data_IF_552464089642
#
_entry.id   IF_552464089642
#
_cell.length_a   1.000
_cell.length_b   1.000
_cell.length_c   1.000
_cell.angle_alpha   90.00
_cell.angle_beta   90.00
_cell.angle_gamma   90.00
#
_symmetry.space_group_name_H-M   'P 1'
#
loop_
_entity.id
_entity.type
_entity.pdbx_description
1 polymer ?
#
# COMPACT_ATOMS: atom_id res chain seq x y z
N UNK A 1 11.55 -17.52 -31.58
CA UNK A 1 10.58 -17.58 -30.08
C UNK A 1 10.58 -16.61 -28.92
N UNK A 2 10.12 -16.33 -28.63
CA UNK A 2 10.64 -14.92 -27.54
C UNK A 2 11.06 -16.20 -26.02
N UNK A 3 12.14 -15.33 -25.15
CA UNK A 3 12.27 -16.45 -23.99
C UNK A 3 11.04 -17.37 -22.86
N UNK A 4 9.50 -16.35 -22.56
CA UNK A 4 8.87 -16.27 -22.65
C UNK A 4 7.74 -17.21 -23.17
N UNK A 5 8.12 -17.69 -24.33
CA UNK A 5 7.50 -18.50 -24.97
C UNK A 5 8.09 -19.96 -24.95
N UNK A 6 9.31 -19.94 -24.96
CA UNK A 6 10.44 -21.39 -24.88
C UNK A 6 10.14 -21.78 -23.02
N UNK A 7 10.00 -20.52 -22.17
CA UNK A 7 9.95 -20.80 -20.66
C UNK A 7 8.25 -21.52 -20.67
N UNK A 8 7.69 -21.62 -21.60
CA UNK A 8 5.89 -21.65 -21.50
C UNK A 8 5.57 -20.84 -20.31
N UNK A 9 5.88 -19.45 -20.42
CA UNK A 9 5.49 -18.35 -19.34
C UNK A 9 4.28 -17.66 -19.56
N UNK A 10 3.92 -17.59 -20.95
CA UNK A 10 2.87 -16.95 -21.48
C UNK A 10 1.46 -16.62 -21.18
N UNK A 11 1.27 -17.98 -20.58
CA UNK A 11 -0.06 -17.96 -19.30
C UNK A 11 -0.02 -17.40 -18.37
N UNK A 12 1.26 -17.22 -17.65
CA UNK A 12 1.32 -16.80 -16.37
C UNK A 12 1.51 -15.58 -16.22
N UNK A 13 2.03 -14.53 -17.45
CA UNK A 13 1.88 -13.30 -18.09
C UNK A 13 0.73 -12.59 -18.68
N UNK A 14 0.44 -13.65 -18.99
CA UNK A 14 -1.24 -13.10 -19.60
C UNK A 14 -2.41 -12.99 -18.53
N UNK A 15 -2.42 -14.33 -17.67
CA UNK A 15 -3.62 -14.34 -16.24
C UNK A 15 -3.26 -13.47 -15.28
N UNK A 16 -1.91 -12.96 -15.27
CA UNK A 16 -1.38 -12.13 -13.65
C UNK A 16 -2.48 -10.39 -13.46
N UNK A 17 -3.09 -9.78 -15.11
CA UNK A 17 -4.57 -8.35 -15.00
C UNK A 17 -5.22 -9.80 -13.91
N UNK A 18 -6.11 -10.84 -14.57
CA UNK A 18 -6.93 -11.51 -13.71
C UNK A 18 -6.20 -11.53 -12.33
N UNK A 19 -4.98 -12.18 -12.13
CA UNK A 19 -4.99 -12.32 -10.89
C UNK A 19 -4.52 -11.01 -9.87
N UNK A 20 -4.27 -10.43 -10.29
CA UNK A 20 -4.22 -9.04 -9.67
C UNK A 20 -5.10 -8.14 -9.36
N UNK A 21 -6.62 -8.21 -10.68
CA UNK A 21 -7.81 -7.99 -10.29
C UNK A 21 -8.44 -8.43 -9.46
N UNK A 22 -8.30 -9.67 -9.06
CA UNK A 22 -9.07 -10.68 -7.71
C UNK A 22 -8.21 -10.40 -6.59
N UNK A 23 -6.77 -10.23 -6.49
CA UNK A 23 -6.61 -10.03 -5.48
C UNK A 23 -6.22 -8.48 -4.71
N UNK A 24 -6.79 -7.58 -5.88
CA UNK A 24 -7.24 -6.34 -5.38
C UNK A 24 -8.46 -6.16 -4.76
N UNK A 25 -9.47 -6.57 -5.40
CA UNK A 25 -10.49 -7.14 -4.85
C UNK A 25 -10.63 -7.56 -3.40
N UNK A 26 -9.94 -8.65 -3.21
CA UNK A 26 -9.58 -9.20 -2.02
C UNK A 26 -9.18 -8.66 -0.71
N UNK A 27 -8.12 -7.96 -1.03
CA UNK A 27 -7.31 -6.97 0.09
C UNK A 27 -8.29 -5.89 0.03
N UNK A 28 -9.29 -5.49 -0.77
CA UNK A 28 -10.42 -4.20 -0.15
C UNK A 28 -11.46 -4.40 0.11
N UNK A 29 -12.15 -5.97 0.50
CA UNK A 29 -12.72 -6.03 0.97
C UNK A 29 -12.68 -6.69 2.59
N UNK A 30 -11.61 -7.32 2.64
CA UNK A 30 -10.87 -7.45 3.50
C UNK A 30 -10.28 -6.51 4.73
N UNK A 31 -10.34 -4.77 3.79
CA UNK A 31 -9.80 -3.64 5.05
C UNK A 31 -11.10 -3.36 5.72
N UNK A 32 -10.88 -3.30 7.30
CA UNK A 32 -11.69 -2.99 7.65
C UNK A 32 -11.93 -2.11 8.67
N UNK A 33 -12.68 -1.66 9.35
CA UNK A 33 -12.65 -0.26 10.67
C UNK A 33 -11.44 -0.44 11.46
N UNK A 34 -11.31 -1.88 12.14
CA UNK A 34 -10.45 -2.52 13.19
C UNK A 34 -8.94 -2.22 12.27
N UNK A 35 -8.70 -2.37 11.26
CA UNK A 35 -7.35 -1.86 10.97
C UNK A 35 -6.56 -0.72 11.20
N UNK A 36 -7.46 0.15 11.09
CA UNK A 36 -7.17 1.74 12.00
C UNK A 36 -7.71 1.49 13.03
N UNK A 37 -7.74 1.31 14.16
CA UNK A 37 -8.18 1.33 15.42
C UNK A 37 -6.55 1.09 16.25
N UNK A 38 -5.97 1.78 16.96
CA UNK A 38 -4.49 1.17 17.65
C UNK A 38 -5.51 0.53 18.92
N UNK A 39 -4.42 -0.15 18.43
CA UNK A 39 -4.56 -1.73 20.34
C UNK A 39 -5.53 -2.37 19.65
N UNK A 40 -6.08 -2.42 18.38
CA UNK A 40 -6.38 -3.74 17.56
C UNK A 40 -5.66 -4.98 17.15
N UNK A 41 -5.99 -6.12 17.61
CA UNK A 41 -5.09 -6.75 17.17
C UNK A 41 -4.72 -6.86 15.46
N UNK A 42 -6.32 -6.20 15.18
CA UNK A 42 -6.09 -6.02 13.45
C UNK A 42 -5.80 -4.97 12.96
N UNK A 43 -4.53 -3.95 13.91
CA UNK A 43 -4.45 -2.80 13.51
C UNK A 43 -3.70 -3.29 12.08
N UNK A 44 -3.48 -2.43 11.02
CA UNK A 44 -2.59 -2.52 10.11
C UNK A 44 -2.70 -3.99 9.89
N UNK A 45 -3.47 -5.25 9.52
CA UNK A 45 -3.55 -6.69 9.42
C UNK A 45 -4.58 -6.61 8.19
N UNK A 46 -4.53 -7.72 7.08
CA UNK A 46 -5.51 -8.03 6.67
C UNK A 46 -5.54 -9.17 5.73
N UNK A 47 -6.39 -10.00 5.72
CA UNK A 47 -6.27 -11.29 5.61
C UNK A 47 -6.01 -11.47 3.54
N UNK A 48 -5.67 -11.90 2.79
CA UNK A 48 -5.73 -12.00 1.61
C UNK A 48 -4.59 -13.65 1.56
N UNK A 49 -5.15 -14.28 0.32
CA UNK A 49 -4.87 -15.57 -0.24
C UNK A 49 -4.87 -16.72 0.53
N UNK A 50 -5.28 -16.55 1.67
CA UNK A 50 -5.42 -17.38 2.87
C UNK A 50 -4.00 -16.91 4.32
N UNK A 51 -3.56 -15.72 3.72
CA UNK A 51 -2.59 -15.51 4.82
C UNK A 51 -2.98 -13.90 5.26
N UNK A 52 -2.47 -13.47 6.56
CA UNK A 52 -2.26 -12.53 7.10
C UNK A 52 -1.30 -11.95 6.84
N UNK A 53 -1.59 -10.77 6.34
CA UNK A 53 -0.60 -9.74 6.05
C UNK A 53 -0.89 -8.30 6.88
N UNK A 54 0.70 -7.93 7.30
CA UNK A 54 1.06 -6.45 7.59
C UNK A 54 0.85 -5.65 6.72
N UNK A 55 0.28 -4.58 6.89
CA UNK A 55 0.31 -2.99 5.71
C UNK A 55 0.22 -1.49 6.05
N UNK A 56 0.93 -1.61 7.61
CA UNK A 56 1.47 -0.17 7.19
C UNK A 56 1.82 0.88 6.75
N UNK A 57 1.70 2.08 6.90
CA UNK A 57 2.22 3.09 5.94
C UNK A 57 4.04 3.06 5.77
N UNK A 58 4.52 2.74 7.04
CA UNK A 58 5.84 2.05 7.06
C UNK A 58 6.33 1.12 5.79
N UNK A 59 5.40 -0.04 6.23
CA UNK A 59 5.79 -1.59 5.18
C UNK A 59 5.14 -1.13 3.47
N UNK A 60 4.64 -0.24 3.50
CA UNK A 60 4.03 -0.25 1.82
C UNK A 60 5.53 1.01 1.31
N UNK A 61 5.30 2.19 2.28
CA UNK A 61 6.26 3.24 1.66
C UNK A 61 7.60 2.82 1.67
N UNK A 62 8.49 1.37 2.53
CA UNK A 62 9.74 0.61 1.97
C UNK A 62 9.51 -0.07 1.33
N UNK A 63 8.44 -0.75 0.70
CA UNK A 63 8.24 -1.42 -0.50
C UNK A 63 8.38 -0.27 -2.04
N UNK A 64 7.48 0.28 -2.13
CA UNK A 64 7.60 1.50 -2.69
C UNK A 64 8.96 2.20 -3.14
N UNK A 65 10.26 1.82 -2.33
CA UNK A 65 11.19 3.04 -2.20
C UNK A 65 11.21 4.29 -1.94
N UNK A 66 10.12 4.59 -1.38
CA UNK A 66 9.49 5.74 -0.59
C UNK A 66 10.40 5.89 0.94
N UNK A 67 11.62 5.57 0.94
CA UNK A 67 12.11 5.68 2.33
C UNK A 67 12.17 6.90 2.77
N UNK A 68 10.97 8.11 3.13
CA UNK A 68 11.43 8.99 3.78
C UNK A 68 12.65 9.21 4.66
N UNK A 69 13.99 9.96 3.70
CA UNK A 69 14.60 10.11 4.60
C UNK A 69 14.36 10.95 6.16
N UNK A 70 14.47 10.47 7.31
CA UNK A 70 13.24 10.44 8.44
C UNK A 70 12.74 11.75 8.27
N UNK A 71 11.66 11.20 8.09
CA UNK A 71 10.32 12.19 8.62
C UNK A 71 10.60 12.47 10.14
N UNK A 72 11.47 13.21 10.38
CA UNK A 72 10.91 14.24 11.79
C UNK A 72 9.82 14.80 11.77
N UNK A 73 9.29 13.68 12.81
CA UNK A 73 7.78 13.81 13.46
C UNK A 73 7.83 15.46 14.07
N UNK A 74 7.43 16.53 12.90
CA UNK A 74 7.00 17.70 12.99
C UNK A 74 5.99 17.99 12.42
N UNK A 75 4.90 17.47 12.67
CA UNK A 75 3.44 18.06 12.49
C UNK A 75 3.47 19.21 12.22
N UNK A 76 3.80 19.92 11.22
CA UNK A 76 3.99 21.77 10.70
C UNK A 76 2.62 22.02 11.30
N UNK A 77 3.48 23.62 12.17
CA UNK A 77 2.06 24.28 13.06
C UNK A 77 1.17 24.72 11.79
N UNK A 78 0.26 24.50 12.52
CA UNK A 78 -1.24 25.42 11.57
C UNK A 78 -0.81 26.64 11.31
N UNK A 79 0.16 27.10 11.59
CA UNK A 79 0.42 28.82 11.49
C UNK A 79 0.82 28.75 10.33
N UNK A 80 2.08 28.14 10.45
CA UNK A 80 2.68 28.16 9.30
C UNK A 80 2.24 27.52 7.74
N UNK A 81 0.92 26.96 7.48
CA UNK A 81 0.11 26.18 7.16
C UNK A 81 -0.72 27.37 6.30
N UNK A 82 -1.22 28.06 7.34
CA UNK A 82 -2.34 28.83 6.75
C UNK A 82 -1.16 30.28 6.26
N UNK A 83 0.10 30.74 6.69
CA UNK A 83 1.04 31.60 5.74
C UNK A 83 1.56 31.28 4.87
N UNK A 84 1.28 29.81 4.68
CA UNK A 84 1.83 29.57 2.94
C UNK A 84 0.53 29.62 1.72
N UNK A 85 -0.34 29.55 2.12
CA UNK A 85 -1.79 29.51 1.75
C UNK A 85 -2.32 30.50 1.23
N UNK A 86 -1.69 32.07 2.60
CA UNK A 86 -2.19 33.41 2.49
C UNK A 86 -1.43 34.23 0.98
N UNK A 87 0.26 33.30 1.41
CA UNK A 87 1.08 33.71 0.80
C UNK A 87 1.49 33.57 -0.40
N UNK A 88 0.24 32.92 -1.22
CA UNK A 88 0.21 32.69 -2.46
C UNK A 88 -1.02 33.19 -3.82
N UNK A 89 -1.51 34.12 -2.97
CA UNK A 89 -2.54 34.98 -3.30
C UNK A 89 -2.04 36.46 -3.85
#
# INVERSE_FOLDING_TARGET
>A
MTLLESAELMKTVTDIGRCCEKLVREFSVNVTEECNTEGNDEYHKVYVRGTCVNFSPNIINEFLGRRKEAESNKTPSMDKIAEEITARH
#
